data_IF_336313419678
#
_entry.id   IF_336313419678
#
_cell.length_a   1.000
_cell.length_b   1.000
_cell.length_c   1.000
_cell.angle_alpha   90.00
_cell.angle_beta   90.00
_cell.angle_gamma   90.00
#
_symmetry.space_group_name_H-M   'P 1'
#
loop_
_entity.id
_entity.type
_entity.pdbx_description
1 polymer ?
#
# COMPACT_ATOMS: atom_id res chain seq x y z
N UNK A 1 3.55 0.54 -14.98
CA UNK A 1 3.38 0.65 -13.19
C UNK A 1 2.63 0.45 -12.38
N UNK A 2 2.62 -0.36 -11.59
CA UNK A 2 1.95 -0.95 -10.48
C UNK A 2 1.40 0.48 -9.64
N UNK A 3 -0.37 0.42 -8.80
CA UNK A 3 -0.15 1.25 -8.24
C UNK A 3 -1.13 0.67 -7.13
N UNK A 4 -0.27 0.87 -5.78
CA UNK A 4 -1.23 1.01 -4.49
C UNK A 4 -1.74 1.73 -3.62
N UNK A 5 -2.83 1.18 -3.18
CA UNK A 5 -3.68 2.58 -3.06
C UNK A 5 -3.61 1.96 -1.58
N UNK A 6 -3.61 3.16 -0.52
CA UNK A 6 -2.95 3.28 1.03
C UNK A 6 -4.71 3.92 1.35
N UNK A 7 -5.20 3.29 2.74
CA UNK A 7 -6.70 3.78 2.75
C UNK A 7 -6.52 4.32 4.47
N UNK A 8 -7.35 6.01 4.69
CA UNK A 8 -7.35 6.66 5.23
C UNK A 8 -9.24 7.39 5.01
N UNK A 9 -9.55 6.63 6.50
CA UNK A 9 -11.37 6.55 6.08
C UNK A 9 -11.50 8.51 6.75
N UNK A 10 -10.37 8.69 7.30
CA UNK A 10 -10.87 10.08 8.61
C UNK A 10 -10.86 11.33 7.03
N UNK A 11 -9.97 11.04 6.17
CA UNK A 11 -9.41 12.52 4.69
C UNK A 11 -10.92 12.03 3.81
N UNK A 12 -11.65 10.83 4.16
CA UNK A 12 -12.63 11.28 3.33
C UNK A 12 -14.26 10.60 3.58
N UNK A 13 -14.39 11.13 5.82
CA UNK A 13 -15.54 11.06 5.90
C UNK A 13 -16.26 10.27 6.44
N UNK A 14 -15.24 8.58 6.72
CA UNK A 14 -15.56 7.46 6.99
C UNK A 14 -15.91 6.24 6.38
N UNK A 15 -16.14 5.66 6.61
CA UNK A 15 -16.42 3.82 6.37
C UNK A 15 -16.93 3.93 4.44
N UNK A 16 -18.07 4.32 4.80
CA UNK A 16 -18.98 4.08 3.27
C UNK A 16 -18.57 5.46 2.30
N UNK A 17 -17.77 6.54 2.55
CA UNK A 17 -17.59 7.30 1.43
C UNK A 17 -15.65 6.43 0.93
N UNK A 18 -15.07 6.05 2.09
CA UNK A 18 -13.95 5.04 1.90
C UNK A 18 -14.07 4.11 0.99
N UNK A 19 -15.39 3.11 0.97
CA UNK A 19 -15.76 2.49 0.20
C UNK A 19 -16.23 2.61 -1.03
N UNK A 20 -17.03 3.28 -1.22
CA UNK A 20 -17.16 3.83 -2.67
C UNK A 20 -15.52 4.43 -3.29
N UNK A 21 -14.84 5.23 -2.50
CA UNK A 21 -13.46 5.39 -3.43
C UNK A 21 -12.56 4.12 -3.85
N UNK A 22 -13.15 2.38 -2.88
CA UNK A 22 -12.14 1.62 -2.70
C UNK A 22 -12.89 0.93 -4.26
N UNK A 23 -13.94 1.35 -4.76
CA UNK A 23 -14.49 0.59 -5.76
C UNK A 23 -14.23 1.13 -6.98
N UNK A 24 -14.20 2.48 -6.83
CA UNK A 24 -13.27 3.76 -7.76
C UNK A 24 -11.97 3.18 -8.13
N UNK A 25 -11.52 3.14 -7.47
CA UNK A 25 -10.09 2.63 -7.68
C UNK A 25 -10.27 1.56 -8.21
N UNK A 26 -10.87 0.51 -7.84
CA UNK A 26 -10.97 -0.88 -8.20
C UNK A 26 -10.92 -1.04 -9.99
N UNK A 27 -11.99 0.02 -10.38
CA UNK A 27 -12.76 -0.28 -11.86
C UNK A 27 -11.11 1.29 -12.24
N UNK A 28 -10.33 1.96 -11.50
CA UNK A 28 -9.89 2.35 -12.47
C UNK A 28 -8.37 1.93 -12.38
N UNK A 29 -8.01 0.14 -11.92
CA UNK A 29 -7.02 -0.37 -12.06
C UNK A 29 -6.10 -0.67 -11.21
N UNK A 30 -6.48 -0.14 -9.86
CA UNK A 30 -5.46 -0.77 -9.12
C UNK A 30 -4.85 -1.67 -8.88
N UNK A 31 -3.66 -2.25 -8.56
CA UNK A 31 -3.42 -3.50 -7.99
C UNK A 31 -3.15 -3.97 -7.11
N UNK A 32 -2.78 -2.96 -6.08
CA UNK A 32 -3.32 -3.21 -4.71
C UNK A 32 -3.84 -2.48 -3.80
N UNK A 33 -4.40 -2.95 -2.29
CA UNK A 33 -5.06 -1.35 -1.86
C UNK A 33 -4.82 -1.97 -0.36
N UNK A 34 -3.89 -1.26 0.63
CA UNK A 34 -4.36 -1.61 1.73
C UNK A 34 -5.24 -1.10 2.65
N UNK A 35 -5.90 -1.44 3.35
CA UNK A 35 -6.76 -1.18 4.57
C UNK A 35 -5.72 -0.80 5.85
N UNK A 36 -5.73 0.52 5.80
CA UNK A 36 -4.53 1.52 6.83
C UNK A 36 -5.72 2.01 8.10
N UNK A 37 -6.75 1.58 8.58
CA UNK A 37 -7.34 2.44 9.90
C UNK A 37 -6.76 1.65 11.32
N UNK A 38 -5.77 2.57 11.68
CA UNK A 38 -4.99 2.44 12.99
C UNK A 38 -5.76 2.35 13.74
N UNK A 39 -7.28 3.72 14.53
CA UNK A 39 -7.57 3.97 15.56
C UNK A 39 -9.25 3.01 15.23
N UNK A 40 -8.67 1.82 15.00
CA UNK A 40 -10.16 1.10 14.82
C UNK A 40 -9.98 -0.11 15.86
N UNK A 41 -11.44 -0.71 16.37
CA UNK A 41 -10.43 -2.12 16.75
C UNK A 41 -10.58 -3.47 15.58
N UNK A 42 -10.19 -4.09 16.41
CA UNK A 42 -9.82 -5.80 15.64
C UNK A 42 -11.31 -6.34 14.89
N UNK A 43 -12.28 -5.78 15.50
CA UNK A 43 -13.71 -6.21 14.82
C UNK A 43 -13.97 -5.50 13.93
N UNK A 44 -13.68 -4.13 14.23
CA UNK A 44 -14.26 -2.91 13.10
C UNK A 44 -13.16 -3.07 11.53
N UNK A 45 -12.37 -3.64 12.15
CA UNK A 45 -11.29 -3.89 10.69
C UNK A 45 -11.49 -4.89 9.97
N UNK A 46 -11.72 -6.23 10.85
CA UNK A 46 -12.29 -7.43 10.29
C UNK A 46 -13.77 -7.16 9.63
N UNK A 47 -14.57 -6.59 10.21
CA UNK A 47 -15.68 -6.61 9.31
C UNK A 47 -15.78 -5.57 8.09
N UNK A 48 -15.15 -4.38 8.07
CA UNK A 48 -14.39 -3.66 7.19
C UNK A 48 -13.60 -4.48 5.74
N UNK A 49 -12.68 -5.73 6.48
CA UNK A 49 -12.18 -6.60 5.62
C UNK A 49 -13.08 -7.27 4.31
N UNK A 50 -14.10 -7.85 5.46
CA UNK A 50 -14.60 -8.54 4.71
C UNK A 50 -15.84 -7.89 3.50
N UNK A 51 -16.28 -6.34 3.85
CA UNK A 51 -16.71 -5.33 3.01
C UNK A 51 -16.18 -5.22 1.89
N UNK A 52 -14.66 -5.01 1.95
CA UNK A 52 -13.86 -4.57 0.64
C UNK A 52 -13.97 -5.87 0.15
N UNK A 53 -13.34 -7.05 0.61
CA UNK A 53 -13.51 -7.97 -0.29
C UNK A 53 -14.67 -8.24 -1.06
N UNK A 54 -15.96 -8.60 -0.45
CA UNK A 54 -16.89 -8.51 -1.45
C UNK A 54 -17.17 -7.60 -2.06
N UNK A 55 -16.68 -6.37 -1.81
CA UNK A 55 -17.07 -5.28 -2.75
C UNK A 55 -15.78 -6.18 -4.40
N UNK A 56 -15.10 -6.01 -4.45
CA UNK A 56 -14.06 -6.96 -4.89
C UNK A 56 -14.62 -7.96 -6.00
N UNK A 57 -15.05 -9.20 -5.08
CA UNK A 57 -15.48 -10.24 -5.51
C UNK A 57 -17.06 -9.47 -6.62
N UNK A 58 -17.74 -9.04 -6.07
CA UNK A 58 -18.97 -8.62 -6.92
C UNK A 58 -18.58 -7.98 -7.87
N UNK A 59 -17.73 -6.77 -8.30
CA UNK A 59 -17.45 -5.44 -9.15
C UNK A 59 -16.50 -6.44 -10.40
N UNK A 60 -15.64 -7.77 -9.45
CA UNK A 60 -14.02 -7.85 -10.75
C UNK A 60 -14.23 -9.38 -11.47
N UNK A 61 -15.08 -9.71 -11.08
CA UNK A 61 -15.73 -11.17 -11.59
C UNK A 61 -14.76 -11.42 -13.53
N UNK A 62 -14.14 -10.48 -13.71
CA UNK A 62 -13.59 -10.75 -15.17
C UNK A 62 -12.06 -10.00 -15.30
N UNK A 63 -11.98 -9.42 -14.10
CA UNK A 63 -10.44 -8.64 -14.23
C UNK A 63 -9.12 -9.39 -13.46
N UNK A 64 -7.79 -8.79 -13.96
CA UNK A 64 -6.59 -9.07 -13.14
C UNK A 64 -6.99 -8.92 -11.50
N UNK A 65 -6.37 -9.97 -10.44
CA UNK A 65 -6.76 -10.13 -9.34
C UNK A 65 -6.06 -8.80 -8.77
N UNK A 66 -7.17 -7.78 -8.02
CA UNK A 66 -6.74 -6.79 -7.18
C UNK A 66 -6.24 -7.45 -5.56
N UNK A 67 -5.31 -7.39 -4.83
CA UNK A 67 -4.66 -7.94 -4.02
C UNK A 67 -5.06 -6.91 -3.06
N UNK A 68 -5.65 -7.42 -1.85
CA UNK A 68 -6.26 -6.93 -0.69
C UNK A 68 -5.06 -6.87 0.52
N UNK A 69 -4.97 -5.94 1.38
CA UNK A 69 -3.50 -6.21 1.99
C UNK A 69 -4.04 -5.51 3.70
N UNK A 70 -4.26 -5.70 4.76
CA UNK A 70 -4.24 -5.60 5.91
C UNK A 70 -3.19 -4.86 6.71
N UNK A 71 -3.11 -3.64 7.25
CA UNK A 71 -2.04 -2.92 7.74
C UNK A 71 -1.75 -3.54 9.34
N UNK A 72 -0.33 -4.26 9.34
CA UNK A 72 0.27 -4.41 10.76
C UNK A 72 -0.56 -5.57 11.05
N UNK A 73 -1.96 -6.39 10.81
CA UNK A 73 -2.66 -7.38 11.31
C UNK A 73 -2.52 -8.74 10.94
N UNK A 74 -1.85 -9.59 10.56
CA UNK A 74 -1.85 -10.78 10.14
C UNK A 74 -2.93 -11.81 10.05
N UNK A 75 -3.29 -11.71 11.37
CA UNK A 75 -4.25 -12.21 12.07
C UNK A 75 -5.63 -12.31 11.30
N UNK A 76 -5.45 -10.52 11.22
CA UNK A 76 -7.37 -10.55 11.12
C UNK A 76 -6.94 -10.99 8.95
N UNK A 77 -6.20 -10.43 8.54
CA UNK A 77 -6.08 -10.63 6.79
C UNK A 77 -5.84 -12.30 6.70
N UNK A 78 -5.32 -13.15 7.79
CA UNK A 78 -5.80 -14.48 7.74
C UNK A 78 -7.48 -15.31 8.10
N UNK A 79 -7.96 -14.23 9.02
CA UNK A 79 -8.86 -14.58 9.38
C UNK A 79 -10.76 -13.65 8.55
N UNK A 80 -9.37 -13.00 7.50
CA UNK A 80 -10.82 -12.67 6.41
C UNK A 80 -10.70 -13.13 5.30
N UNK A 81 -9.44 -14.16 5.37
CA UNK A 81 -9.22 -14.38 3.40
C UNK A 81 -8.30 -13.18 2.68
N UNK A 82 -8.09 -12.04 3.19
CA UNK A 82 -7.36 -11.62 2.58
C UNK A 82 -6.50 -11.62 1.67
N UNK A 83 -5.82 -11.39 0.74
CA UNK A 83 -4.45 -11.48 -0.10
C UNK A 83 -3.38 -11.43 0.84
N UNK A 84 -2.72 -10.43 1.63
CA UNK A 84 -1.60 -10.10 2.38
C UNK A 84 -1.27 -9.39 3.88
N UNK A 85 -0.54 -8.94 3.40
CA UNK A 85 -0.05 -8.32 4.96
C UNK A 85 0.94 -6.74 4.78
N UNK A 86 0.56 -5.54 5.31
CA UNK A 86 1.65 -4.52 4.87
C UNK A 86 2.45 -4.38 6.49
N UNK A 87 3.49 -4.82 6.88
CA UNK A 87 4.31 -4.60 7.97
C UNK A 87 4.91 -3.47 8.41
N UNK A 88 5.12 -2.92 9.51
CA UNK A 88 6.13 -1.90 9.56
C UNK A 88 7.43 -2.03 9.66
N UNK A 89 8.22 -1.23 9.41
CA UNK A 89 9.75 -1.70 9.30
C UNK A 89 10.34 -2.30 10.48
N UNK A 90 9.88 -2.15 11.41
CA UNK A 90 10.25 -2.16 12.90
C UNK A 90 9.22 -3.60 13.13
N UNK A 91 8.40 -4.35 12.46
CA UNK A 91 8.12 -5.36 12.90
C UNK A 91 9.22 -7.05 12.84
N UNK A 92 9.02 -7.86 12.98
CA UNK A 92 9.59 -8.60 13.19
C UNK A 92 9.88 -9.64 11.43
N UNK A 93 11.17 -10.29 11.08
CA UNK A 93 11.21 -10.48 10.30
C UNK A 93 10.44 -12.18 10.26
N UNK A 94 9.63 -12.11 9.95
CA UNK A 94 8.67 -13.21 10.05
C UNK A 94 8.19 -13.80 8.55
N UNK A 95 8.15 -15.34 8.52
CA UNK A 95 7.48 -15.79 7.41
C UNK A 95 5.97 -15.98 7.64
N UNK A 96 5.06 -15.30 6.74
CA UNK A 96 4.05 -15.60 6.61
C UNK A 96 2.96 -15.85 5.83
N UNK A 97 3.21 -17.57 5.43
CA UNK A 97 2.34 -18.47 4.68
C UNK A 97 1.36 -17.99 3.92
N UNK A 98 0.74 -18.08 2.99
CA UNK A 98 -0.30 -17.84 2.30
C UNK A 98 -0.58 -16.22 2.28
N UNK A 99 0.53 -15.71 2.56
CA UNK A 99 -0.11 -14.49 2.43
C UNK A 99 1.41 -13.50 1.70
N UNK A 100 0.54 -12.96 0.48
CA UNK A 100 2.08 -11.33 -0.02
C UNK A 100 1.54 -10.90 1.20
N UNK A 101 3.17 -10.18 1.54
CA UNK A 101 4.04 -9.30 2.93
C UNK A 101 4.40 -8.16 2.18
N UNK A 102 4.08 -6.61 2.14
CA UNK A 102 4.77 -5.40 2.14
C UNK A 102 5.31 -5.12 3.34
N UNK A 103 6.52 -4.47 3.38
CA UNK A 103 7.12 -3.68 4.51
C UNK A 103 7.32 -2.64 4.08
N UNK A 104 7.36 -1.50 4.84
CA UNK A 104 7.62 -0.30 4.91
C UNK A 104 9.26 -0.19 4.90
N UNK A 105 10.05 0.36 4.34
CA UNK A 105 11.49 0.30 4.92
C UNK A 105 12.20 2.40 4.56
N UNK A 106 12.35 2.57 5.35
CA UNK A 106 13.07 3.63 5.17
C UNK A 106 14.72 4.28 4.89
N UNK A 107 15.51 3.32 5.05
CA UNK A 107 17.03 2.90 4.62
C UNK A 107 17.05 1.75 3.88
N UNK A 108 18.14 2.00 3.29
CA UNK A 108 18.72 0.60 2.13
C UNK A 108 18.91 -0.49 3.12
N UNK A 109 19.82 -0.35 4.25
CA UNK A 109 19.69 -1.16 5.20
C UNK A 109 18.54 -2.14 5.80
N UNK A 110 17.48 -1.35 5.83
CA UNK A 110 15.74 -2.15 6.11
C UNK A 110 15.45 -2.70 5.07
N UNK A 111 15.86 -2.37 3.80
CA UNK A 111 15.93 -2.96 2.25
C UNK A 111 16.50 -4.30 2.52
N UNK A 112 17.51 -4.39 2.49
CA UNK A 112 18.31 -5.41 2.32
C UNK A 112 18.16 -6.26 3.54
N UNK A 113 17.61 -6.27 4.37
CA UNK A 113 17.17 -6.68 6.00
C UNK A 113 15.90 -7.49 5.62
N UNK A 114 14.93 -6.78 4.89
CA UNK A 114 13.87 -7.13 4.36
C UNK A 114 13.69 -8.50 3.94
N UNK A 115 12.68 -9.76 4.20
CA UNK A 115 12.30 -10.59 3.68
C UNK A 115 11.20 -10.54 2.82
N UNK A 116 10.37 -9.29 2.82
CA UNK A 116 9.22 -9.22 2.26
C UNK A 116 9.10 -9.46 0.51
N UNK A 117 8.10 -9.66 0.18
CA UNK A 117 7.62 -10.18 -1.80
C UNK A 117 7.81 -8.70 -2.27
N UNK A 118 7.47 -7.60 -1.20
CA UNK A 118 7.50 -5.97 -2.28
C UNK A 118 8.07 -5.26 -0.50
N UNK A 119 8.51 -4.11 -0.80
CA UNK A 119 8.80 -2.84 -0.14
C UNK A 119 8.27 -1.90 -0.79
N UNK A 120 7.76 -0.72 0.44
CA UNK A 120 7.75 0.56 0.11
C UNK A 120 8.60 1.67 0.70
N UNK A 121 9.30 1.99 0.08
CA UNK A 121 10.48 3.28 0.52
C UNK A 121 9.94 4.37 0.18
N UNK A 122 10.77 5.21 1.54
CA UNK A 122 9.76 6.87 1.17
C UNK A 122 10.31 7.44 2.91
N UNK A 123 9.90 8.72 2.70
CA UNK A 123 8.76 9.72 1.56
C UNK A 123 9.95 9.99 0.55
N UNK A 124 9.88 9.29 -0.50
CA UNK A 124 10.32 10.40 -1.62
C UNK A 124 10.78 11.16 -2.16
N UNK A 125 9.32 12.69 -1.66
CA UNK A 125 9.31 13.49 -2.00
C UNK A 125 8.95 14.23 -1.21
N UNK A 126 8.55 15.59 -0.58
CA UNK A 126 8.22 16.49 0.45
C UNK A 126 6.70 15.93 0.53
N UNK A 127 6.46 15.46 1.58
CA UNK A 127 4.98 14.99 2.46
C UNK A 127 4.82 15.63 3.84
N UNK A 128 3.98 15.97 4.44
CA UNK A 128 3.28 16.75 5.32
C UNK A 128 3.70 15.92 6.48
N UNK A 129 4.15 15.64 7.65
CA UNK A 129 4.42 15.13 8.85
C UNK A 129 5.03 14.35 8.60
N UNK A 130 6.07 14.25 7.02
CA UNK A 130 6.91 13.63 7.53
C UNK A 130 8.59 14.12 7.41
N UNK A 131 9.85 13.50 7.84
CA UNK A 131 11.07 14.14 7.57
C UNK A 131 11.40 14.47 6.15
N UNK A 132 13.00 14.55 6.36
CA UNK A 132 13.07 15.12 4.55
C UNK A 132 13.34 14.13 3.73
N UNK A 133 12.47 14.36 2.57
CA UNK A 133 12.93 13.17 1.48
C UNK A 133 13.78 12.78 1.30
N UNK A 134 13.73 11.26 1.13
CA UNK A 134 15.16 10.35 0.30
C UNK A 134 15.46 11.00 -0.90
N UNK A 135 14.45 10.98 -2.01
CA UNK A 135 14.90 11.75 -3.05
C UNK A 135 14.95 10.30 -4.19
N UNK A 136 14.97 11.03 -5.50
CA UNK A 136 15.05 10.18 -6.55
C UNK A 136 16.34 9.33 -6.73
N UNK A 137 17.72 10.01 -6.11
CA UNK A 137 18.92 8.95 -6.18
C UNK A 137 18.79 8.09 -4.99
N UNK A 138 18.65 8.40 -3.69
CA UNK A 138 17.45 6.95 -3.11
C UNK A 138 17.01 5.72 -3.09
N UNK A 139 16.06 6.36 -4.03
CA UNK A 139 15.20 5.46 -4.53
C UNK A 139 15.52 4.83 -5.65
N UNK A 140 16.52 5.03 -6.28
CA UNK A 140 17.31 4.23 -7.52
C UNK A 140 18.31 3.70 -6.73
N UNK A 141 19.01 3.73 -6.07
CA UNK A 141 19.94 2.71 -5.04
C UNK A 141 18.95 1.70 -4.85
N UNK A 142 17.71 2.20 -4.01
CA UNK A 142 17.07 1.23 -3.45
C UNK A 142 16.39 -0.01 -4.68
N UNK A 143 16.00 0.54 -5.50
CA UNK A 143 15.82 -0.43 -6.60
C UNK A 143 16.61 -1.34 -7.00
N UNK A 144 17.91 -1.01 -6.80
CA UNK A 144 18.81 -1.48 -7.59
C UNK A 144 19.51 -2.79 -6.20
N UNK A 145 18.68 -3.01 -5.03
CA UNK A 145 18.72 -4.00 -4.04
C UNK A 145 18.31 -5.34 -4.23
N UNK A 146 17.59 -5.32 -5.81
CA UNK A 146 17.41 -6.38 -6.22
C UNK A 146 15.39 -7.02 -5.80
N UNK A 147 14.87 -5.79 -4.93
CA UNK A 147 13.65 -6.12 -4.42
C UNK A 147 12.66 -5.35 -5.16
N UNK A 148 11.54 -5.67 -5.31
CA UNK A 148 10.63 -5.10 -5.37
C UNK A 148 10.20 -3.54 -4.98
N UNK A 149 10.29 -2.79 -5.30
CA UNK A 149 10.40 -1.45 -4.61
C UNK A 149 9.26 -0.58 -4.89
N UNK A 150 7.97 0.08 -4.45
CA UNK A 150 6.78 1.07 -4.56
C UNK A 150 7.35 1.97 -3.99
N UNK A 151 7.32 3.21 -4.69
CA UNK A 151 8.24 4.68 -4.11
C UNK A 151 6.40 4.71 -3.24
N UNK A 152 6.90 5.83 -2.36
CA UNK A 152 5.73 5.71 -1.65
C UNK A 152 6.27 7.64 -0.68
N UNK A 153 5.28 8.70 -0.23
CA UNK A 153 5.57 9.93 0.03
C UNK A 153 5.68 10.94 -0.93
N UNK A 154 4.71 11.76 -0.77
CA UNK A 154 4.96 13.34 -1.42
C UNK A 154 4.76 12.24 -3.40
N UNK A 155 4.36 11.28 -3.46
CA UNK A 155 3.92 11.19 -4.96
C UNK A 155 2.69 11.45 -5.28
N UNK A 156 2.90 11.62 -6.74
CA UNK A 156 1.60 12.39 -7.17
C UNK A 156 1.66 11.62 -8.85
N UNK A 157 0.69 12.14 -9.75
CA UNK A 157 0.57 11.80 -11.28
C UNK A 157 1.34 12.40 -11.73
N UNK A 158 2.06 13.86 -11.62
CA UNK A 158 3.15 14.33 -12.50
C UNK A 158 4.08 13.62 -12.00
N UNK A 159 4.26 12.95 -10.87
CA UNK A 159 5.82 12.89 -10.38
C UNK A 159 6.20 11.46 -10.66
N UNK A 160 5.39 10.83 -10.99
CA UNK A 160 5.29 8.70 -10.98
C UNK A 160 6.17 8.78 -11.92
N UNK A 161 6.37 8.90 -13.04
CA UNK A 161 7.21 8.65 -13.89
C UNK A 161 8.72 8.76 -13.42
N UNK A 162 9.04 9.72 -12.79
CA UNK A 162 10.52 9.91 -12.37
C UNK A 162 10.44 8.52 -11.59
N UNK A 163 9.71 8.74 -10.84
CA UNK A 163 9.73 7.21 -9.87
C UNK A 163 9.89 6.11 -10.48
N UNK A 164 9.46 5.53 -11.77
CA UNK A 164 9.59 4.40 -12.96
C UNK A 164 10.77 4.51 -12.80
N UNK A 165 11.34 6.07 -13.47
CA UNK A 165 12.92 6.05 -14.44
C UNK A 165 13.70 5.52 -13.31
N UNK A 166 13.26 6.05 -11.99
CA UNK A 166 14.58 5.57 -10.65
C UNK A 166 14.84 4.19 -10.93
N UNK A 167 13.45 2.76 -11.25
CA UNK A 167 13.38 1.54 -11.25
C UNK A 167 12.78 1.30 -10.17
N UNK A 168 11.48 1.90 -9.57
CA UNK A 168 10.74 1.37 -8.98
C UNK A 168 9.56 0.79 -9.59
N UNK A 169 9.08 -0.62 -8.84
CA UNK A 169 7.77 -1.19 -9.89
C UNK A 169 6.21 -0.60 -9.99
N UNK A 170 5.93 0.47 -8.85
CA UNK A 170 5.02 0.96 -8.61
C UNK A 170 5.08 2.37 -7.87
N UNK A 171 4.04 2.82 -7.82
CA UNK A 171 3.56 3.97 -6.70
C UNK A 171 2.75 3.41 -5.72
N UNK A 172 2.84 3.94 -4.66
CA UNK A 172 2.12 3.68 -3.07
C UNK A 172 1.15 5.31 -2.65
N UNK A 173 0.55 5.51 -2.30
CA UNK A 173 0.04 6.54 -2.08
C UNK A 173 -1.21 6.28 -1.19
N UNK A 174 -1.99 7.38 -0.12
CA UNK A 174 -3.30 8.05 0.14
C UNK A 174 -3.73 8.63 -0.71
N UNK A 175 -3.10 10.14 -0.16
CA UNK A 175 -4.22 11.15 -1.29
C UNK A 175 -4.18 11.30 -3.00
N UNK A 176 -3.03 10.63 -3.22
CA UNK A 176 -2.83 10.02 -4.68
C UNK A 176 -4.07 9.06 -5.10
N UNK A 177 -4.83 8.64 -4.55
CA UNK A 177 -5.81 8.11 -4.65
C UNK A 177 -7.51 8.17 -4.08
N UNK A 178 -7.14 9.11 -3.27
CA UNK A 178 -8.37 9.60 -2.60
C UNK A 178 -8.92 10.94 -2.95
N UNK A 179 -7.81 11.76 -3.39
CA UNK A 179 -8.01 13.40 -3.60
C UNK A 179 -8.51 13.48 -5.01
N UNK A 180 -9.14 13.79 -5.34
CA UNK A 180 -9.58 13.95 -7.19
C UNK A 180 -8.69 15.05 -7.46
N UNK A 181 -8.10 15.79 -6.95
CA UNK A 181 -7.52 17.04 -7.50
C UNK A 181 -5.87 17.15 -6.96
N UNK A 182 -5.35 15.40 -7.20
CA UNK A 182 -4.18 15.33 -7.75
C UNK A 182 -4.51 14.22 -8.53
#
# INVERSE_FOLDING_TARGET
>A
MKRYYITDRKAVGGFRPLLEIIRDQMHLGVDFIQIREKDITARELFEFTLAVLEVRENEMRKRLPIKILVNSRADVALATGADGVHLPSNAPEETLPGLVVFRSCHTLEEIKASRADFVTFGPVFESPGKGEPAGLEALKAACQLGKRVYALGGVNWENAAECMHAGAEGIAGIRLFQDPAL
#
